data_IF_522853159726
#
_entry.id   IF_522853159726
#
_cell.length_a   1.000
_cell.length_b   1.000
_cell.length_c   1.000
_cell.angle_alpha   90.00
_cell.angle_beta   90.00
_cell.angle_gamma   90.00
#
_symmetry.space_group_name_H-M   'P 1'
#
loop_
_entity.id
_entity.type
_entity.pdbx_description
1 polymer ?
#
# COMPACT_ATOMS: atom_id res chain seq x y z
N UNK A 1 -20.03 -64.07 -3.47
CA UNK A 1 -18.95 -63.40 -3.89
C UNK A 1 -18.94 -61.91 -4.70
N UNK A 2 -20.36 -61.39 -4.87
CA UNK A 2 -20.70 -60.47 -5.07
C UNK A 2 -21.08 -58.97 -4.61
N UNK A 3 -20.99 -59.17 -2.98
CA UNK A 3 -21.67 -58.42 -2.41
C UNK A 3 -20.45 -57.56 -1.96
N UNK A 4 -19.61 -57.72 -1.79
CA UNK A 4 -18.37 -56.67 -1.12
C UNK A 4 -17.63 -55.80 -2.46
N UNK A 5 -17.73 -56.24 -3.49
CA UNK A 5 -17.85 -54.98 -4.60
C UNK A 5 -18.25 -53.90 -4.33
N UNK A 6 -19.96 -54.08 -4.01
CA UNK A 6 -20.21 -52.90 -4.05
C UNK A 6 -20.35 -51.45 -2.84
N UNK A 7 -19.71 -52.07 -2.19
CA UNK A 7 -19.50 -51.32 -0.37
C UNK A 7 -17.93 -50.59 -0.85
N UNK A 8 -17.31 -51.02 -1.39
CA UNK A 8 -15.46 -50.10 -2.11
C UNK A 8 -15.86 -48.76 -3.05
N UNK A 9 -16.71 -49.32 -4.14
CA UNK A 9 -17.42 -48.38 -4.98
C UNK A 9 -18.31 -47.33 -4.07
N UNK A 10 -19.05 -46.95 -3.10
CA UNK A 10 -19.65 -46.35 -2.63
C UNK A 10 -18.63 -45.68 -1.14
N UNK A 11 -17.59 -45.92 -1.20
CA UNK A 11 -16.48 -45.78 -0.57
C UNK A 11 -15.45 -44.81 -0.96
N UNK A 12 -15.39 -44.91 -2.30
CA UNK A 12 -14.62 -44.35 -3.12
C UNK A 12 -15.14 -42.96 -3.90
N UNK A 13 -16.39 -43.32 -3.88
CA UNK A 13 -17.20 -41.80 -4.50
C UNK A 13 -17.54 -40.86 -3.39
N UNK A 14 -17.64 -40.92 -2.33
CA UNK A 14 -17.62 -40.16 -0.88
C UNK A 14 -16.58 -39.03 -0.65
N UNK A 15 -14.92 -39.56 -1.45
CA UNK A 15 -13.94 -39.23 -0.57
C UNK A 15 -13.55 -38.46 -2.12
N UNK A 16 -14.20 -38.03 -3.53
CA UNK A 16 -14.00 -37.42 -4.23
C UNK A 16 -14.75 -36.18 -4.24
N UNK A 17 -15.48 -35.89 -4.12
CA UNK A 17 -16.27 -35.01 -2.99
C UNK A 17 -16.20 -33.14 -2.23
N UNK A 18 -14.85 -33.82 -1.45
CA UNK A 18 -14.60 -33.09 -0.24
C UNK A 18 -13.40 -32.14 -0.68
N UNK A 19 -12.74 -31.87 -2.13
CA UNK A 19 -11.83 -31.09 -2.42
C UNK A 19 -11.82 -29.99 -3.11
N UNK A 20 -12.85 -29.29 -3.14
CA UNK A 20 -13.42 -28.34 -3.81
C UNK A 20 -13.74 -26.81 -3.20
N UNK A 21 -13.77 -27.06 -1.86
CA UNK A 21 -13.54 -25.51 -1.16
C UNK A 21 -13.36 -24.73 -1.05
N UNK A 22 -11.39 -24.50 -1.23
CA UNK A 22 -10.39 -23.56 -1.21
C UNK A 22 -10.03 -22.49 -2.08
N UNK A 23 -10.99 -22.32 -3.15
CA UNK A 23 -10.58 -21.25 -4.10
C UNK A 23 -11.27 -19.75 -3.87
N UNK A 24 -12.12 -19.82 -2.52
CA UNK A 24 -12.84 -18.19 -2.76
C UNK A 24 -11.80 -17.87 -1.30
N UNK A 25 -10.91 -17.71 -0.69
CA UNK A 25 -10.30 -17.26 0.00
C UNK A 25 -9.29 -16.22 -0.58
N UNK A 26 -9.31 -16.03 -1.77
CA UNK A 26 -8.29 -15.30 -2.48
C UNK A 26 -9.11 -13.43 -2.91
N UNK A 27 -9.77 -14.24 -3.48
CA UNK A 27 -10.82 -12.79 -4.49
C UNK A 27 -11.53 -11.91 -2.90
N UNK A 28 -12.12 -12.81 -2.21
CA UNK A 28 -12.64 -12.08 -0.30
C UNK A 28 -11.58 -11.21 -0.04
N UNK A 29 -9.80 -11.34 0.23
CA UNK A 29 -9.48 -10.65 0.70
C UNK A 29 -9.40 -9.45 -0.21
N UNK A 30 -8.94 -9.18 -0.83
CA UNK A 30 -8.40 -8.18 -1.79
C UNK A 30 -10.23 -7.24 -2.05
N UNK A 31 -11.31 -7.79 -2.07
CA UNK A 31 -12.03 -7.37 -2.08
C UNK A 31 -12.60 -6.54 -0.82
N UNK A 32 -11.78 -7.29 0.34
CA UNK A 32 -12.11 -6.76 1.96
C UNK A 32 -11.70 -6.07 1.91
N UNK A 33 -9.95 -5.87 2.16
CA UNK A 33 -8.71 -4.67 1.68
C UNK A 33 -9.63 -3.58 1.09
N UNK A 34 -10.18 -3.55 -0.16
CA UNK A 34 -10.91 -2.31 -0.70
C UNK A 34 -12.02 -2.00 -0.12
N UNK A 35 -12.99 -2.67 0.22
CA UNK A 35 -14.07 -1.87 0.81
C UNK A 35 -13.66 -1.67 2.35
N UNK A 36 -13.09 -1.52 2.69
CA UNK A 36 -12.45 -0.96 4.18
C UNK A 36 -11.61 0.40 3.65
N UNK A 37 -10.89 0.38 2.45
CA UNK A 37 -10.30 1.74 2.37
C UNK A 37 -11.14 2.54 1.46
N UNK A 38 -12.27 2.18 1.04
CA UNK A 38 -13.04 3.05 0.69
C UNK A 38 -14.30 3.53 1.74
N UNK A 39 -14.22 3.21 2.79
CA UNK A 39 -14.81 3.82 3.86
C UNK A 39 -14.79 5.38 4.22
N UNK A 40 -12.88 5.62 4.11
CA UNK A 40 -12.57 6.89 4.42
C UNK A 40 -11.71 7.56 2.89
N UNK A 41 -12.41 8.09 2.16
CA UNK A 41 -11.89 8.95 1.02
C UNK A 41 -11.30 10.05 0.76
N UNK A 42 -11.38 10.67 2.26
CA UNK A 42 -10.65 11.44 2.71
C UNK A 42 -10.30 11.52 4.42
N UNK A 43 -8.64 11.61 4.30
CA UNK A 43 -8.24 11.59 5.50
C UNK A 43 -6.95 12.19 5.65
N UNK A 44 -6.39 12.75 7.40
CA UNK A 44 -5.20 13.14 7.31
C UNK A 44 -4.67 12.65 8.47
N UNK A 45 -3.86 12.33 8.46
CA UNK A 45 -2.55 11.39 10.16
C UNK A 45 -1.12 11.75 10.20
N UNK A 46 -0.77 11.77 11.29
CA UNK A 46 0.69 12.32 11.72
C UNK A 46 1.50 10.57 11.17
N UNK A 47 2.33 10.20 11.09
CA UNK A 47 3.36 9.31 10.76
C UNK A 47 4.75 9.01 11.88
N UNK A 48 5.06 7.98 11.82
CA UNK A 48 6.89 7.63 12.32
C UNK A 48 6.89 6.38 11.30
N UNK A 49 8.15 6.87 10.58
CA UNK A 49 8.60 5.43 10.25
C UNK A 49 10.12 4.91 10.71
N UNK A 50 10.00 3.86 10.43
CA UNK A 50 11.55 3.77 10.83
C UNK A 50 12.08 2.09 9.82
N UNK A 51 13.08 2.84 9.65
CA UNK A 51 13.92 2.23 8.38
C UNK A 51 15.28 1.00 8.72
N UNK A 52 14.84 -0.85 8.54
CA UNK A 52 15.81 -1.30 8.77
C UNK A 52 16.46 -1.82 7.56
N UNK A 53 17.75 -2.06 7.56
CA UNK A 53 18.59 -2.67 6.52
C UNK A 53 17.96 -4.57 6.17
N UNK A 54 18.75 -5.22 6.07
CA UNK A 54 18.92 -6.47 5.67
C UNK A 54 18.91 -7.20 6.80
N UNK A 55 20.01 -6.90 7.57
CA UNK A 55 20.37 -7.53 8.67
C UNK A 55 19.52 -7.12 10.35
N UNK A 56 18.24 -6.02 9.58
CA UNK A 56 17.45 -5.83 11.07
C UNK A 56 17.79 -4.41 11.78
N UNK A 57 18.65 -3.98 11.31
CA UNK A 57 19.72 -2.69 12.18
C UNK A 57 18.60 -1.66 11.48
N UNK A 58 18.30 -0.71 12.74
CA UNK A 58 17.80 0.38 12.67
C UNK A 58 19.07 1.76 11.81
N UNK A 59 18.79 1.61 10.84
CA UNK A 59 19.41 2.39 9.91
C UNK A 59 18.67 4.32 9.40
N UNK A 60 17.12 4.44 9.55
CA UNK A 60 16.82 5.68 9.70
C UNK A 60 15.40 5.42 10.66
N UNK A 61 14.59 6.83 11.06
CA UNK A 61 13.92 6.98 11.32
C UNK A 61 13.21 8.42 11.03
N UNK A 62 12.03 8.60 10.55
CA UNK A 62 11.63 9.76 10.47
C UNK A 62 10.20 9.75 11.37
N UNK A 63 9.39 11.68 10.98
CA UNK A 63 8.21 11.90 11.05
C UNK A 63 7.78 12.61 10.05
N UNK A 64 6.37 12.60 10.29
CA UNK A 64 6.18 13.45 9.57
C UNK A 64 4.24 13.47 9.36
N UNK A 65 3.42 13.96 8.07
CA UNK A 65 2.01 13.99 8.40
C UNK A 65 2.06 13.52 6.70
N UNK A 66 0.42 13.21 6.86
CA UNK A 66 0.15 13.10 5.58
C UNK A 66 -1.23 13.33 5.14
N UNK A 67 -2.35 14.09 3.75
CA UNK A 67 -3.33 13.89 3.87
C UNK A 67 -3.21 13.01 2.36
N UNK A 68 -4.92 12.78 2.01
CA UNK A 68 -5.36 11.42 1.48
C UNK A 68 -6.48 12.28 1.17
N UNK A 69 -6.91 12.37 -0.42
CA UNK A 69 -8.16 12.35 -1.06
C UNK A 69 -8.00 11.51 -2.35
N UNK A 70 -9.11 10.24 -2.30
CA UNK A 70 -9.55 9.63 -2.98
C UNK A 70 -10.37 9.85 -4.48
N UNK A 71 -9.61 9.67 -5.42
CA UNK A 71 -8.31 8.59 -5.67
C UNK A 71 -7.36 9.54 -5.82
N UNK A 72 -6.04 8.99 -5.80
CA UNK A 72 -5.27 9.83 -6.21
C UNK A 72 -4.15 10.86 -5.72
N UNK A 73 -4.86 11.75 -5.25
CA UNK A 73 -4.44 12.73 -4.69
C UNK A 73 -4.13 12.86 -2.75
N UNK A 74 -2.64 12.83 -3.22
CA UNK A 74 -1.97 12.97 -1.57
C UNK A 74 -0.92 13.91 -1.24
N UNK A 75 -0.76 14.37 0.33
CA UNK A 75 0.57 14.57 0.31
C UNK A 75 0.84 14.06 1.10
N UNK A 76 2.91 13.57 1.07
CA UNK A 76 3.12 12.99 2.53
C UNK A 76 4.59 13.94 2.93
N UNK A 77 4.41 14.99 3.80
CA UNK A 77 5.07 15.48 4.29
C UNK A 77 5.93 15.19 5.31
N UNK A 78 7.51 14.35 4.91
CA UNK A 78 8.24 14.25 6.00
C UNK A 78 8.92 15.62 6.58
N UNK A 79 8.99 15.34 8.31
CA UNK A 79 9.25 16.86 8.89
C UNK A 79 10.59 16.79 8.99
N UNK A 80 11.07 15.30 9.97
CA UNK A 80 12.19 15.03 10.54
C UNK A 80 13.12 13.53 9.78
N UNK A 81 13.78 13.23 9.75
CA UNK A 81 14.91 14.20 9.91
C UNK A 81 15.63 15.17 9.32
N UNK A 82 15.34 14.88 8.07
CA UNK A 82 14.92 15.70 6.82
C UNK A 82 13.67 16.27 5.83
N UNK A 83 13.78 17.45 5.97
CA UNK A 83 12.27 17.59 5.03
C UNK A 83 11.95 17.06 4.00
N UNK A 84 10.99 17.03 3.42
CA UNK A 84 10.67 16.33 2.05
C UNK A 84 9.21 15.82 1.89
N UNK A 85 8.91 16.52 0.53
CA UNK A 85 7.15 16.33 0.44
C UNK A 85 6.87 15.43 -1.11
N UNK A 86 6.05 14.31 -1.27
CA UNK A 86 5.69 13.83 -2.10
C UNK A 86 4.24 14.57 -2.06
N UNK A 87 4.09 14.93 -3.48
CA UNK A 87 2.68 15.93 -3.65
C UNK A 87 2.24 14.81 -4.83
N UNK A 88 0.73 14.20 -4.77
CA UNK A 88 0.14 14.15 -6.00
C UNK A 88 -1.14 15.15 -6.39
N UNK A 89 -1.14 15.46 -7.76
CA UNK A 89 -2.06 16.40 -8.35
C UNK A 89 -3.37 15.19 -8.90
N UNK A 90 -3.41 14.21 -8.74
CA UNK A 90 -4.18 13.34 -9.91
C UNK A 90 -3.13 12.99 -11.07
N UNK A 91 -2.38 13.29 -11.41
CA UNK A 91 -1.83 13.29 -12.41
C UNK A 91 -0.08 13.09 -12.46
N UNK A 92 0.43 14.26 -11.81
CA UNK A 92 2.21 14.72 -11.77
C UNK A 92 2.15 14.65 -10.25
N UNK A 93 3.23 13.47 -9.98
CA UNK A 93 3.65 13.35 -8.78
C UNK A 93 5.16 14.37 -8.62
N UNK A 94 4.89 15.04 -7.47
CA UNK A 94 6.02 16.35 -7.62
C UNK A 94 6.52 15.44 -6.39
N UNK A 95 8.15 15.65 -6.73
CA UNK A 95 9.21 15.16 -5.09
C UNK A 95 9.98 16.61 -5.01
N UNK A 96 9.47 17.24 -3.73
CA UNK A 96 10.60 18.03 -3.20
C UNK A 96 11.61 17.96 -1.98
N UNK A 97 12.50 18.10 -2.06
CA UNK A 97 13.82 18.35 -1.50
C UNK A 97 13.59 19.35 -1.01
N UNK A 98 13.89 20.40 0.33
CA UNK A 98 14.56 21.56 0.35
C UNK A 98 15.72 21.89 0.55
N UNK A 99 16.25 21.05 1.27
CA UNK A 99 17.95 21.08 1.62
C UNK A 99 18.76 20.77 0.52
N UNK A 100 18.30 20.34 -0.59
CA UNK A 100 19.15 20.20 -1.99
C UNK A 100 18.34 20.93 -2.99
N UNK A 101 17.65 22.01 -2.44
CA UNK A 101 16.93 22.74 -3.66
C UNK A 101 16.44 22.23 -4.97
N UNK A 102 15.78 20.87 -4.61
CA UNK A 102 15.62 19.83 -6.05
C UNK A 102 13.89 20.00 -6.14
N UNK A 103 13.18 19.98 -7.14
CA UNK A 103 12.18 19.29 -7.37
C UNK A 103 12.38 18.35 -8.98
N UNK A 104 11.82 17.28 -8.19
CA UNK A 104 11.55 16.42 -9.59
C UNK A 104 10.16 16.34 -9.94
N UNK A 105 9.28 16.40 -10.93
CA UNK A 105 8.28 15.99 -11.34
C UNK A 105 8.22 14.72 -12.67
N UNK A 106 7.67 14.04 -12.13
CA UNK A 106 7.36 12.27 -12.77
C UNK A 106 5.81 12.02 -12.85
N UNK A 107 5.13 11.38 -14.29
CA UNK A 107 4.13 10.70 -14.50
C UNK A 107 3.37 9.65 -13.31
N UNK A 108 2.24 10.19 -12.84
CA UNK A 108 1.53 9.44 -11.72
C UNK A 108 1.55 8.04 -11.94
N UNK A 109 1.07 8.16 -13.78
CA UNK A 109 0.75 6.45 -14.14
C UNK A 109 2.00 5.75 -14.14
N UNK A 110 3.43 6.71 -14.08
CA UNK A 110 4.78 5.75 -14.23
C UNK A 110 5.22 5.56 -13.46
N UNK A 111 4.60 6.29 -11.98
CA UNK A 111 5.03 6.24 -10.52
C UNK A 111 4.64 4.81 -10.34
N UNK A 112 5.24 3.82 -10.38
CA UNK A 112 5.25 2.33 -10.05
C UNK A 112 5.35 1.98 -8.77
N UNK A 113 4.82 0.69 -8.48
CA UNK A 113 4.78 -0.17 -7.04
C UNK A 113 6.02 -0.12 -5.70
N UNK A 114 6.84 0.89 -5.72
CA UNK A 114 7.80 0.73 -5.15
C UNK A 114 7.35 1.70 -3.91
N UNK A 115 6.22 2.62 -4.52
CA UNK A 115 5.72 3.65 -3.26
C UNK A 115 4.71 3.16 -2.66
N UNK A 116 4.57 2.04 -2.30
CA UNK A 116 3.29 1.35 -1.35
C UNK A 116 2.34 2.24 -0.68
N UNK A 117 2.50 3.39 -0.58
CA UNK A 117 1.43 4.58 -0.44
C UNK A 117 1.02 4.97 -1.57
N UNK A 118 1.23 4.77 -2.63
CA UNK A 118 0.54 4.74 -3.91
C UNK A 118 -0.68 4.35 -4.15
N UNK A 119 -0.51 3.11 -3.70
CA UNK A 119 -1.84 2.02 -4.02
C UNK A 119 -2.38 2.55 -2.66
N UNK A 120 -2.14 2.60 -1.43
CA UNK A 120 -3.21 3.28 -0.58
C UNK A 120 -4.06 4.74 -1.26
N UNK A 121 -3.57 5.20 -1.36
CA UNK A 121 -4.11 6.46 -2.05
C UNK A 121 -4.78 6.13 -3.57
N UNK A 122 -4.41 5.28 -3.93
CA UNK A 122 -5.54 5.06 -5.38
C UNK A 122 -6.36 4.21 -5.04
N UNK A 123 -6.18 2.86 -4.29
CA UNK A 123 -7.07 1.97 -4.41
C UNK A 123 -8.32 1.74 -5.39
N UNK A 124 -7.05 1.45 -6.40
CA UNK A 124 -7.70 1.05 -7.66
C UNK A 124 -7.58 -0.13 -7.83
N UNK A 125 -8.49 -1.14 -8.61
CA UNK A 125 -8.40 -3.03 -8.21
C UNK A 125 -7.81 -3.40 -9.49
N UNK A 126 -7.22 -2.43 -10.57
CA UNK A 126 -6.21 -3.27 -11.62
C UNK A 126 -4.87 -3.21 -10.56
N UNK A 127 -4.70 -2.15 -9.68
CA UNK A 127 -3.25 -2.33 -8.80
C UNK A 127 -3.32 -3.43 -7.73
N UNK A 128 -4.52 -3.79 -7.19
CA UNK A 128 -4.39 -4.32 -6.16
C UNK A 128 -4.49 -6.12 -6.54
N UNK A 129 -4.87 -6.24 -7.61
CA UNK A 129 -5.05 -7.34 -8.72
C UNK A 129 -3.36 -8.26 -9.29
N UNK A 130 -2.49 -6.96 -9.28
CA UNK A 130 -1.11 -7.52 -9.33
C UNK A 130 -0.37 -8.17 -7.77
N UNK A 131 -1.12 -8.48 -7.35
CA UNK A 131 -0.96 -9.05 -5.60
C UNK A 131 -1.53 -10.06 -5.53
N UNK A 132 -0.54 -10.90 -4.75
CA UNK A 132 -1.28 -11.84 -4.34
C UNK A 132 -1.52 -11.40 -2.48
N UNK A 133 -2.60 -11.73 -2.05
CA UNK A 133 -3.80 -10.71 -1.29
C UNK A 133 -4.20 -11.94 0.21
N UNK A 134 -3.36 -12.13 1.19
CA UNK A 134 -3.80 -12.84 2.08
C UNK A 134 -4.24 -11.77 3.60
N UNK A 135 -5.22 -12.26 4.09
CA UNK A 135 -5.91 -11.38 5.26
C UNK A 135 -6.05 -12.30 6.59
N UNK A 136 -5.43 -11.71 7.60
CA UNK A 136 -6.14 -12.20 9.12
C UNK A 136 -6.28 -11.03 9.81
N UNK A 137 -7.61 -10.72 10.24
CA UNK A 137 -8.07 -10.13 10.89
C UNK A 137 -8.11 -8.51 10.09
N UNK A 138 -7.39 -8.13 10.83
CA UNK A 138 -6.94 -6.29 10.19
C UNK A 138 -6.04 -6.41 9.26
N UNK A 139 -5.16 -7.74 9.30
CA UNK A 139 -3.91 -7.74 8.74
C UNK A 139 -3.76 -7.97 7.24
N UNK A 140 -3.59 -7.32 6.26
CA UNK A 140 -3.55 -7.31 4.71
C UNK A 140 -2.58 -7.99 4.57
N UNK A 141 -1.49 -8.92 3.78
CA UNK A 141 -0.40 -9.19 3.47
C UNK A 141 -0.18 -9.11 2.07
N UNK A 142 0.59 -8.81 1.28
CA UNK A 142 0.76 -8.56 -0.24
C UNK A 142 1.93 -9.26 -0.78
N UNK A 143 1.85 -10.04 -1.99
CA UNK A 143 2.83 -10.26 -2.54
C UNK A 143 2.52 -9.76 -4.08
N UNK A 144 4.36 -9.60 -4.66
CA UNK A 144 3.51 -9.19 -6.52
C UNK A 144 3.29 -10.67 -6.73
N UNK A 145 2.49 -10.43 -7.66
CA UNK A 145 2.66 -12.10 -8.79
C UNK A 145 3.56 -12.10 -9.66
N UNK A 146 4.45 -11.19 -9.87
CA UNK A 146 5.55 -10.81 -11.32
C UNK A 146 6.95 -10.17 -10.50
N UNK A 147 7.99 -10.72 -10.50
CA UNK A 147 9.69 -10.62 -10.11
C UNK A 147 9.67 -8.71 -10.82
N UNK A 148 8.96 -7.96 -11.70
CA UNK A 148 8.98 -6.86 -11.93
C UNK A 148 9.20 -5.77 -11.08
N UNK A 149 8.77 -6.12 -9.93
CA UNK A 149 9.07 -4.72 -8.84
C UNK A 149 10.54 -5.21 -8.10
N UNK A 150 10.55 -4.29 -7.30
CA UNK A 150 11.69 -3.94 -6.31
C UNK A 150 10.98 -4.52 -4.98
N UNK A 151 9.23 -3.93 -4.88
CA UNK A 151 9.34 -4.76 -3.36
C UNK A 151 8.93 -6.10 -3.86
N UNK A 152 8.92 -6.48 -2.52
CA UNK A 152 9.18 -7.95 -2.21
C UNK A 152 7.59 -8.48 -1.06
N UNK A 153 7.35 -7.56 -0.44
CA UNK A 153 6.32 -7.77 0.19
C UNK A 153 5.59 -6.27 0.87
N UNK A 154 4.44 -6.45 1.11
CA UNK A 154 3.61 -5.00 1.73
C UNK A 154 2.27 -5.63 2.21
N UNK A 155 2.77 -5.07 3.55
CA UNK A 155 2.13 -5.40 4.71
C UNK A 155 1.04 -3.90 4.98
N UNK A 156 -0.55 -4.08 5.28
CA UNK A 156 -0.99 -3.00 5.52
C UNK A 156 -2.19 -3.76 6.84
N UNK A 157 -2.42 -2.66 7.97
CA UNK A 157 -3.41 -3.15 9.25
C UNK A 157 -4.12 -1.93 8.76
N UNK A 158 -5.95 -2.56 8.54
CA UNK A 158 -6.91 -1.76 8.35
C UNK A 158 -7.82 -2.07 8.73
N UNK A 159 -8.73 -1.08 9.73
CA UNK A 159 -9.49 -1.75 10.63
C UNK A 159 -10.90 -1.81 9.73
N UNK A 160 -12.47 -2.84 10.08
CA UNK A 160 -13.01 -2.53 9.25
C UNK A 160 -13.89 -1.51 9.13
N UNK A 161 -13.69 -0.54 10.07
CA UNK A 161 -13.69 0.89 9.75
C UNK A 161 -13.17 1.71 8.62
N UNK A 162 -11.94 1.14 8.30
CA UNK A 162 -11.53 2.16 7.35
C UNK A 162 -10.40 2.48 7.45
N UNK A 163 -10.29 3.02 8.92
CA UNK A 163 -8.65 3.03 10.15
C UNK A 163 -7.64 2.40 9.53
N UNK A 164 -6.75 2.84 8.58
CA UNK A 164 -5.69 2.27 8.52
C UNK A 164 -4.75 2.09 10.06
N UNK A 165 -3.86 1.48 10.52
CA UNK A 165 -3.47 1.97 11.56
C UNK A 165 -1.72 1.65 11.47
N UNK A 166 -0.92 0.44 10.45
CA UNK A 166 0.48 0.70 10.23
C UNK A 166 0.66 0.00 8.45
N UNK A 167 1.47 0.20 7.91
CA UNK A 167 1.77 -0.39 7.21
C UNK A 167 2.88 -0.38 6.95
N UNK A 168 3.77 -1.82 6.15
CA UNK A 168 5.55 -2.45 5.98
C UNK A 168 5.81 -2.24 4.63
N UNK A 169 6.72 -2.37 3.80
CA UNK A 169 7.28 -2.45 2.53
C UNK A 169 8.83 -3.05 3.22
N UNK A 170 8.80 -4.06 2.69
CA UNK A 170 10.01 -5.25 2.25
C UNK A 170 10.67 -5.32 1.06
N UNK A 171 12.11 -4.70 0.57
CA UNK A 171 12.33 -4.27 -0.20
C UNK A 171 13.17 -5.78 -1.24
N UNK A 172 13.50 -6.10 -2.40
CA UNK A 172 14.28 -6.94 -2.71
C UNK A 172 15.70 -7.31 -2.40
N UNK A 173 15.96 -6.55 -2.15
CA UNK A 173 17.48 -6.34 -1.41
C UNK A 173 17.21 -6.40 0.36
N UNK A 174 16.07 -6.38 0.80
CA UNK A 174 15.81 -6.89 2.11
C UNK A 174 15.37 -5.60 3.30
N UNK A 175 15.81 -4.22 2.55
CA UNK A 175 15.63 -3.27 3.51
C UNK A 175 13.93 -3.09 3.69
N UNK A 176 13.67 -2.95 5.15
CA UNK A 176 12.42 -3.00 5.54
C UNK A 176 12.03 -1.51 6.23
N UNK A 177 10.71 -1.02 5.71
CA UNK A 177 10.13 0.40 6.01
C UNK A 177 8.85 -0.17 6.79
N UNK A 178 9.03 0.53 8.13
CA UNK A 178 7.49 0.77 8.72
C UNK A 178 7.14 1.77 9.28
N UNK A 179 5.79 2.16 8.85
CA UNK A 179 5.14 3.46 9.17
C UNK A 179 3.99 2.68 9.91
N UNK A 180 3.86 3.97 11.41
CA UNK A 180 2.85 3.79 12.85
C UNK A 180 2.66 5.48 12.55
N UNK A 181 0.94 4.80 12.18
CA UNK A 181 0.07 6.41 11.86
C UNK A 181 -0.78 6.41 13.22
N UNK A 182 -1.10 7.57 13.50
CA UNK A 182 -1.72 8.38 14.40
C UNK A 182 -2.26 9.40 14.08
N UNK A 183 -3.50 9.81 14.46
CA UNK A 183 -4.04 10.67 14.99
C UNK A 183 -5.46 10.83 13.53
N UNK A 184 -5.23 9.75 13.07
CA UNK A 184 -5.83 9.77 11.70
C UNK A 184 -7.37 10.63 11.56
N UNK A 185 -7.83 11.55 10.83
CA UNK A 185 -9.24 11.94 11.07
C UNK A 185 -9.67 12.13 9.77
N UNK A 186 -10.86 12.23 9.41
CA UNK A 186 -11.86 12.51 7.99
C UNK A 186 -12.25 13.71 7.91
N UNK A 187 -11.53 14.80 8.57
CA UNK A 187 -12.13 15.95 8.23
C UNK A 187 -12.04 16.75 6.94
N UNK A 188 -12.54 17.47 6.48
CA UNK A 188 -12.32 18.06 4.92
C UNK A 188 -10.99 18.65 5.05
N UNK A 189 -10.46 18.47 3.47
CA UNK A 189 -9.15 18.84 3.60
C UNK A 189 -8.96 19.76 2.16
N UNK A 190 -8.81 20.85 2.59
CA UNK A 190 -8.41 22.03 1.33
C UNK A 190 -7.44 21.57 0.18
N UNK A 191 -8.23 21.62 -0.81
CA UNK A 191 -7.50 21.36 -2.67
C UNK A 191 -6.10 21.67 -2.17
N UNK A 192 -6.03 22.52 -1.84
CA UNK A 192 -4.48 23.34 -1.79
C UNK A 192 -3.41 22.66 -1.48
N UNK A 193 -3.62 21.90 -0.55
CA UNK A 193 -2.84 20.25 -0.02
C UNK A 193 -2.34 19.63 -1.00
N UNK A 194 -2.80 19.46 -2.09
CA UNK A 194 -2.59 18.67 -3.34
C UNK A 194 -1.83 19.06 -4.23
N UNK A 195 -1.59 20.45 -4.21
CA UNK A 195 -1.20 21.15 -5.46
C UNK A 195 -0.03 21.32 -4.78
N UNK A 196 1.27 21.53 -5.82
CA UNK A 196 2.47 21.52 -5.76
C UNK A 196 2.70 23.25 -6.70
N UNK A 197 3.41 23.93 -5.76
CA UNK A 197 4.17 25.36 -6.52
C UNK A 197 5.51 25.15 -6.60
N UNK A 198 6.18 25.26 -7.66
CA UNK A 198 7.89 25.14 -7.91
C UNK A 198 8.47 26.57 -7.19
N UNK A 199 9.00 26.47 -5.51
CA UNK A 199 9.45 27.67 -5.19
C UNK A 199 10.68 28.25 -6.26
N UNK A 200 10.45 29.85 -5.91
CA UNK A 200 11.25 30.42 -6.60
C UNK A 200 13.27 29.84 -6.06
N UNK A 201 14.01 29.76 -7.26
CA UNK A 201 15.49 29.34 -7.37
C UNK A 201 15.69 28.03 -7.17
N UNK A 202 14.89 26.97 -7.11
CA UNK A 202 15.09 25.34 -6.94
C UNK A 202 15.12 24.54 -8.36
N UNK A 203 15.92 24.27 -8.45
CA UNK A 203 16.40 23.21 -9.20
C UNK A 203 15.22 22.57 -9.77
N UNK A 204 14.59 22.51 -11.19
CA UNK A 204 13.42 21.99 -11.27
C UNK A 204 13.67 20.86 -12.67
N UNK A 205 13.98 19.22 -12.11
CA UNK A 205 13.69 18.43 -12.79
C UNK A 205 12.71 17.37 -13.78
N UNK A 206 11.90 17.77 -14.67
CA UNK A 206 10.97 17.07 -15.36
C UNK A 206 11.16 15.90 -16.02
N UNK A 207 10.30 15.08 -15.42
CA UNK A 207 10.73 13.54 -16.37
C UNK A 207 9.48 13.12 -16.60
N UNK A 208 8.30 14.37 -17.54
CA UNK A 208 6.95 13.62 -17.46
C UNK A 208 7.22 13.28 -18.95
#
# INVERSE_FOLDING_TARGET
>A
MQTKHYINILINLVIITLSLISINAHADAQQNLQSRLDKINVFQSSFVQKVYDADKKLIQSGEGEMWVKRPNLFNWHTLVPDESQLISDGKTLWFYNPFIEQVTATNLADATANTPFILIAGNKNSDWAQYNIKQRGNDFSLTPKSDSNSLKQFDIRVTPAGTIESFVSVELDGQKSEYQLSNQNSQPVSDDKFKFDIPDGVTFDDQR
#
